data_IF_872856812064
#
_entry.id   IF_872856812064
#
_cell.length_a   1.000
_cell.length_b   1.000
_cell.length_c   1.000
_cell.angle_alpha   90.00
_cell.angle_beta   90.00
_cell.angle_gamma   90.00
#
_symmetry.space_group_name_H-M   'P 1'
#
loop_
_entity.id
_entity.type
_entity.pdbx_description
1 polymer ?
#
# COMPACT_ATOMS: atom_id res chain seq x y z
N UNK A 1 23.94 -3.44 -19.91
CA UNK A 1 24.08 -4.62 -18.72
C UNK A 1 22.99 -3.95 -17.63
N UNK A 2 21.95 -3.76 -18.00
CA UNK A 2 20.80 -3.25 -17.36
C UNK A 2 19.29 -4.09 -17.74
N UNK A 3 19.21 -5.35 -18.33
CA UNK A 3 18.05 -6.02 -19.02
C UNK A 3 17.67 -6.89 -17.72
N UNK A 4 18.67 -7.30 -16.88
CA UNK A 4 18.06 -8.38 -15.42
C UNK A 4 17.27 -7.22 -14.24
N UNK A 5 17.67 -6.77 -14.34
CA UNK A 5 16.74 -5.54 -12.99
C UNK A 5 15.12 -5.13 -13.15
N UNK A 6 14.81 -4.66 -14.99
CA UNK A 6 13.47 -4.76 -15.22
C UNK A 6 12.81 -6.04 -15.02
N UNK A 7 13.41 -7.13 -15.78
CA UNK A 7 12.70 -8.36 -16.07
C UNK A 7 12.64 -8.69 -14.12
N UNK A 8 13.32 -8.89 -13.15
CA UNK A 8 13.18 -9.12 -11.78
C UNK A 8 12.01 -8.54 -11.53
N UNK A 9 12.13 -6.88 -11.74
CA UNK A 9 11.21 -6.10 -10.98
C UNK A 9 9.87 -6.26 -11.37
N UNK A 10 9.79 -7.01 -12.59
CA UNK A 10 8.21 -7.10 -13.41
C UNK A 10 7.89 -8.96 -13.66
N UNK A 11 8.93 -9.79 -12.91
CA UNK A 11 8.93 -11.01 -12.16
C UNK A 11 8.15 -10.74 -10.85
N UNK A 12 8.60 -9.98 -10.56
CA UNK A 12 7.96 -10.17 -8.62
C UNK A 12 6.97 -9.11 -8.75
N UNK A 13 6.65 -8.19 -9.59
CA UNK A 13 5.47 -7.72 -9.85
C UNK A 13 4.48 -8.34 -9.94
N UNK A 14 4.55 -9.12 -11.13
CA UNK A 14 3.75 -10.40 -12.05
C UNK A 14 3.80 -12.02 -11.22
N UNK A 15 5.01 -12.09 -10.15
CA UNK A 15 4.49 -13.32 -9.23
C UNK A 15 3.69 -12.81 -8.05
N UNK A 16 3.69 -11.72 -7.70
CA UNK A 16 2.46 -11.01 -6.61
C UNK A 16 1.23 -11.32 -7.10
N UNK A 17 1.13 -10.97 -8.41
CA UNK A 17 -0.57 -11.19 -9.02
C UNK A 17 -0.30 -12.70 -9.83
N UNK A 18 0.43 -13.95 -9.28
CA UNK A 18 0.15 -15.29 -9.86
C UNK A 18 0.06 -16.03 -8.28
N UNK A 19 0.54 -15.60 -7.43
CA UNK A 19 -0.06 -15.93 -5.71
C UNK A 19 -1.38 -15.41 -5.98
N UNK A 20 -1.97 -14.84 -6.13
CA UNK A 20 -3.47 -14.57 -6.31
C UNK A 20 -4.19 -15.66 -7.37
N UNK A 21 -3.22 -15.97 -8.09
CA UNK A 21 -4.14 -16.86 -8.64
C UNK A 21 -4.40 -18.27 -8.24
N UNK A 22 -3.56 -18.78 -6.98
CA UNK A 22 -3.70 -19.67 -6.19
C UNK A 22 -4.96 -19.47 -5.47
N UNK A 23 -5.79 -18.14 -5.15
CA UNK A 23 -6.53 -18.60 -4.51
C UNK A 23 -8.24 -18.23 -5.02
N UNK A 24 -8.35 -19.74 -5.86
CA UNK A 24 -9.44 -20.21 -6.48
C UNK A 24 -10.64 -20.38 -5.44
N UNK A 25 -10.98 -20.13 -4.65
CA UNK A 25 -11.81 -20.20 -3.58
C UNK A 25 -12.72 -18.70 -3.41
N UNK A 26 -12.98 -17.97 -4.28
CA UNK A 26 -14.19 -16.95 -4.80
C UNK A 26 -14.30 -15.89 -3.49
N UNK A 27 -12.87 -15.41 -2.81
CA UNK A 27 -12.61 -14.18 -1.38
C UNK A 27 -12.39 -13.37 -2.99
N UNK A 28 -13.07 -11.99 -2.55
CA UNK A 28 -12.90 -10.74 -2.85
C UNK A 28 -11.01 -10.73 -3.16
N UNK A 29 -10.48 -10.50 -4.47
CA UNK A 29 -8.73 -9.87 -4.19
C UNK A 29 -8.97 -8.68 -3.13
N UNK A 30 -8.71 -8.69 -2.16
CA UNK A 30 -8.14 -7.73 -0.92
C UNK A 30 -6.96 -7.62 -1.53
N UNK A 31 -6.58 -6.03 -1.95
CA UNK A 31 -5.40 -5.49 -2.55
C UNK A 31 -5.08 -5.06 -1.11
N UNK A 32 -3.95 -5.18 0.01
CA UNK A 32 -3.68 -4.60 1.13
C UNK A 32 -3.11 -3.22 0.54
N UNK A 33 -3.95 -2.61 1.09
CA UNK A 33 -3.05 -0.98 1.40
C UNK A 33 -1.57 -0.76 1.92
N UNK A 34 -1.00 -2.22 2.52
CA UNK A 34 0.02 -1.29 3.28
C UNK A 34 0.91 -1.89 2.40
N UNK A 35 1.01 -2.75 1.11
CA UNK A 35 1.70 -3.11 0.07
C UNK A 35 1.76 -1.95 -0.77
N UNK A 36 1.11 -1.13 -1.12
CA UNK A 36 1.12 0.28 -1.54
C UNK A 36 2.29 1.23 -0.52
N UNK A 37 1.38 1.17 0.82
CA UNK A 37 2.64 1.98 1.76
C UNK A 37 3.96 1.47 1.46
N UNK A 38 4.52 0.35 1.64
CA UNK A 38 5.40 -0.34 1.01
C UNK A 38 6.29 0.25 -0.07
N UNK A 39 6.08 0.07 -0.91
CA UNK A 39 6.02 0.45 -2.10
C UNK A 39 6.51 2.10 -2.55
N UNK A 40 5.36 3.08 -2.40
CA UNK A 40 5.73 4.47 -1.93
C UNK A 40 7.07 4.53 -0.76
N UNK A 41 7.33 4.16 0.21
CA UNK A 41 8.50 4.10 1.25
C UNK A 41 10.13 4.24 0.10
N UNK A 42 9.57 2.84 -0.54
CA UNK A 42 10.78 2.39 -1.60
C UNK A 42 10.99 3.48 -2.42
N UNK A 43 10.27 3.78 -3.12
CA UNK A 43 10.18 4.74 -4.15
C UNK A 43 10.79 6.29 -4.01
N UNK A 44 10.17 6.35 -2.80
CA UNK A 44 10.62 7.74 -2.34
C UNK A 44 12.21 7.31 -1.81
N UNK A 45 12.31 7.04 -0.76
CA UNK A 45 13.79 6.69 -0.42
C UNK A 45 14.60 6.68 -1.90
N UNK A 46 14.10 6.29 -3.00
CA UNK A 46 15.03 5.72 -4.28
C UNK A 46 15.20 7.16 -4.64
N UNK A 47 14.14 7.73 -5.08
CA UNK A 47 13.62 9.21 -4.98
C UNK A 47 15.00 10.38 -4.93
N UNK A 48 15.19 10.28 -3.41
CA UNK A 48 15.90 10.58 -2.77
C UNK A 48 17.29 10.73 -3.01
N UNK A 49 17.87 9.79 -2.86
CA UNK A 49 19.04 8.79 -3.58
C UNK A 49 19.44 9.42 -5.05
N UNK A 50 18.58 9.14 -6.19
CA UNK A 50 18.47 9.44 -7.46
C UNK A 50 18.68 11.32 -7.45
N UNK A 51 17.89 11.78 -6.98
CA UNK A 51 17.77 13.37 -6.76
C UNK A 51 19.32 14.19 -6.13
N UNK A 52 19.67 13.71 -5.04
CA UNK A 52 21.23 13.48 -4.28
C UNK A 52 22.40 13.43 -5.66
N UNK A 53 22.30 12.26 -6.56
CA UNK A 53 23.09 12.41 -7.60
C UNK A 53 22.55 13.42 -8.50
N UNK A 54 22.05 14.02 -8.41
CA UNK A 54 21.48 14.94 -9.75
C UNK A 54 20.61 14.41 -11.08
N UNK A 55 19.98 13.25 -10.63
CA UNK A 55 19.53 12.51 -11.41
C UNK A 55 17.91 13.34 -11.51
N UNK A 56 17.72 14.16 -11.57
CA UNK A 56 16.26 15.40 -11.33
C UNK A 56 15.38 14.65 -12.19
N UNK A 57 15.39 14.07 -13.65
CA UNK A 57 14.62 13.43 -14.23
C UNK A 57 13.72 11.60 -13.61
N UNK A 58 14.78 11.10 -13.40
CA UNK A 58 14.68 10.25 -12.29
C UNK A 58 13.72 9.91 -11.30
N UNK A 59 14.16 11.22 -10.07
CA UNK A 59 13.61 10.98 -9.34
C UNK A 59 12.40 11.62 -9.51
N UNK A 60 12.25 12.49 -10.39
CA UNK A 60 10.77 13.11 -10.39
C UNK A 60 9.55 12.06 -11.16
N UNK A 61 10.19 11.07 -12.44
CA UNK A 61 9.59 10.08 -12.17
C UNK A 61 8.81 9.23 -11.41
N UNK A 62 9.94 8.71 -10.46
CA UNK A 62 10.19 7.57 -9.00
C UNK A 62 9.19 8.18 -7.91
N UNK A 63 8.81 9.76 -7.78
CA UNK A 63 7.94 10.35 -7.34
C UNK A 63 6.27 10.17 -7.60
N UNK A 64 6.59 10.52 -9.21
CA UNK A 64 5.19 10.16 -9.57
C UNK A 64 4.33 8.70 -10.03
N UNK A 65 5.20 7.66 -9.97
CA UNK A 65 4.91 6.31 -9.53
C UNK A 65 4.47 6.43 -7.95
N UNK A 66 5.44 6.90 -7.58
CA UNK A 66 5.05 6.68 -5.74
C UNK A 66 3.73 7.41 -5.57
N UNK A 67 2.92 8.76 -6.36
CA UNK A 67 1.73 9.33 -6.11
C UNK A 67 1.20 8.65 -6.77
N UNK A 68 1.20 8.23 -8.42
CA UNK A 68 0.01 8.10 -9.30
C UNK A 68 -0.28 6.43 -9.30
N UNK A 69 0.48 5.56 -9.22
CA UNK A 69 0.88 4.24 -9.18
C UNK A 69 0.35 3.40 -7.72
N UNK A 70 0.36 4.20 -6.85
CA UNK A 70 0.71 3.89 -5.36
C UNK A 70 -0.35 4.51 -4.46
N UNK A 71 0.09 5.53 -4.42
CA UNK A 71 -0.66 6.81 -3.04
C UNK A 71 -2.21 6.55 -3.32
N UNK A 72 -2.56 6.91 -4.65
CA UNK A 72 -4.12 7.66 -5.19
C UNK A 72 -5.19 5.82 -4.69
N UNK A 73 -4.20 4.85 -4.97
CA UNK A 73 -4.85 3.65 -4.31
C UNK A 73 -5.41 3.66 -3.37
N UNK A 74 -4.50 4.36 -2.34
CA UNK A 74 -4.87 3.95 -0.57
C UNK A 74 -5.70 5.62 -0.29
N UNK A 75 -5.97 6.51 -1.15
CA UNK A 75 -6.35 7.50 -0.87
C UNK A 75 -8.33 7.64 -0.02
N UNK A 76 -8.82 6.59 -0.82
CA UNK A 76 -9.86 6.58 -0.77
C UNK A 76 -10.28 5.48 0.58
N UNK A 77 -9.62 4.33 0.88
CA UNK A 77 -9.97 3.64 2.24
C UNK A 77 -8.84 5.12 3.91
N UNK A 78 -8.00 5.37 3.05
CA UNK A 78 -7.20 6.51 4.60
C UNK A 78 -7.94 7.82 4.64
N UNK A 79 -8.97 8.37 3.11
CA UNK A 79 -9.86 9.11 3.82
C UNK A 79 -11.10 9.18 3.99
N UNK A 80 -11.24 8.01 4.54
CA UNK A 80 -12.66 6.98 5.37
C UNK A 80 -11.99 7.27 6.79
N UNK A 81 -10.65 7.19 6.99
CA UNK A 81 -10.73 6.96 8.61
C UNK A 81 -9.50 8.32 9.08
N UNK A 82 -8.52 9.40 8.36
CA UNK A 82 -8.44 10.12 8.80
C UNK A 82 -7.93 10.68 6.98
N UNK A 83 -9.03 11.91 6.77
CA UNK A 83 -9.26 12.85 5.53
C UNK A 83 -8.14 13.71 6.22
N UNK A 84 -7.74 14.25 7.07
CA UNK A 84 -6.57 15.52 7.11
C UNK A 84 -5.29 15.22 6.59
N UNK A 85 -5.25 13.88 7.21
CA UNK A 85 -3.77 13.23 6.87
C UNK A 85 -3.73 12.95 5.44
N UNK A 86 -5.20 12.63 4.74
CA UNK A 86 -4.79 11.89 3.44
C UNK A 86 -5.01 13.53 2.72
N UNK A 87 -5.60 14.48 2.64
CA UNK A 87 -5.35 15.99 1.99
C UNK A 87 -3.84 15.84 2.64
N UNK A 88 -3.42 15.90 3.52
CA UNK A 88 -1.65 16.27 3.41
C UNK A 88 -0.66 15.57 2.63
N UNK A 89 -1.00 14.51 3.15
CA UNK A 89 0.28 13.96 2.10
C UNK A 89 0.34 13.99 0.18
N UNK A 90 -1.21 13.73 0.24
CA UNK A 90 -1.86 13.95 -1.23
C UNK A 90 -1.24 15.61 -1.85
N UNK A 91 -1.06 16.75 -0.97
CA UNK A 91 -0.46 17.79 -1.11
C UNK A 91 0.93 17.77 -1.13
N UNK A 92 1.01 17.20 -0.08
CA UNK A 92 2.96 17.07 -0.25
C UNK A 92 3.41 16.10 -0.93
N UNK A 93 2.80 15.12 -1.98
CA UNK A 93 3.29 14.26 -2.52
C UNK A 93 2.76 14.76 -4.26
N UNK A 94 1.77 15.58 -4.90
CA UNK A 94 1.37 15.73 -6.10
C UNK A 94 1.85 16.83 -6.54
N UNK A 95 1.57 17.83 -5.53
CA UNK A 95 1.84 19.07 -5.80
C UNK A 95 3.83 19.45 -5.54
N UNK A 96 3.63 19.74 -3.96
CA UNK A 96 5.04 20.19 -3.28
C UNK A 96 6.14 19.64 -3.78
N UNK A 97 6.17 18.41 -3.65
CA UNK A 97 7.46 17.62 -3.96
C UNK A 97 7.93 17.61 -5.40
N UNK A 98 6.69 17.27 -5.83
CA UNK A 98 7.17 17.46 -7.77
C UNK A 98 7.65 18.64 -7.86
N UNK A 99 6.97 19.69 -7.49
CA UNK A 99 7.14 20.71 -7.82
C UNK A 99 8.66 21.26 -7.49
N UNK A 100 8.85 20.58 -6.19
CA UNK A 100 10.54 21.17 -5.91
C UNK A 100 12.05 20.03 -6.64
N UNK A 101 11.29 19.58 -7.13
CA UNK A 101 12.03 18.42 -8.13
C UNK A 101 12.05 19.24 -9.58
N UNK A 102 11.20 19.64 -9.88
CA UNK A 102 11.16 20.07 -11.44
C UNK A 102 11.60 21.39 -11.15
N UNK A 103 11.46 22.04 -9.95
CA UNK A 103 12.14 23.49 -9.76
C UNK A 103 13.88 23.65 -9.45
N UNK A 104 14.05 22.27 -9.24
CA UNK A 104 15.98 22.03 -8.71
C UNK A 104 16.35 22.80 -7.58
N UNK A 105 14.93 22.38 -6.72
CA UNK A 105 15.32 23.10 -5.16
C UNK A 105 16.24 22.51 -4.81
N UNK A 106 16.83 22.81 -3.53
CA UNK A 106 17.93 22.40 -2.72
C UNK A 106 18.01 21.00 -2.46
N UNK A 107 18.59 20.61 -2.65
CA UNK A 107 18.75 19.01 -1.97
C UNK A 107 18.00 18.97 -0.98
N UNK A 108 18.82 19.67 -0.07
CA UNK A 108 18.29 19.60 1.81
C UNK A 108 16.77 20.07 1.88
N UNK A 109 16.05 20.66 0.82
CA UNK A 109 14.85 21.14 1.15
C UNK A 109 13.96 19.76 0.73
N UNK A 110 14.31 19.13 -0.63
CA UNK A 110 13.97 17.92 -1.01
C UNK A 110 14.04 16.87 -0.01
N UNK A 111 15.20 16.88 -0.02
CA UNK A 111 15.27 15.48 1.10
C UNK A 111 14.44 16.24 2.44
N UNK A 112 14.52 17.02 2.98
CA UNK A 112 13.18 17.32 4.10
C UNK A 112 12.08 16.82 4.16
N UNK A 113 11.62 17.44 2.45
CA UNK A 113 9.99 17.55 2.43
C UNK A 113 9.96 15.24 2.40
N UNK A 114 10.96 14.88 1.87
CA UNK A 114 10.88 13.42 1.55
C UNK A 114 10.39 12.89 2.86
N UNK A 115 11.13 13.24 3.95
CA UNK A 115 11.41 12.43 5.10
C UNK A 115 10.16 13.12 5.86
N UNK A 116 9.59 14.08 5.45
CA UNK A 116 8.31 14.73 5.89
C UNK A 116 6.67 13.31 5.60
N UNK A 117 7.10 13.22 4.61
CA UNK A 117 6.13 12.42 3.87
C UNK A 117 6.31 10.99 4.33
N UNK A 118 7.69 10.72 4.28
CA UNK A 118 7.91 9.14 4.76
C UNK A 118 7.60 8.74 6.57
N UNK A 119 7.74 10.07 7.42
CA UNK A 119 6.79 9.59 8.84
C UNK A 119 5.45 10.03 8.12
N UNK A 120 4.70 10.51 7.79
CA UNK A 120 3.60 10.48 7.11
C UNK A 120 2.80 9.14 7.07
N UNK A 121 4.01 8.26 6.09
CA UNK A 121 3.60 7.23 5.73
C UNK A 121 3.58 6.01 7.02
N UNK A 122 4.47 6.48 7.66
CA UNK A 122 4.61 5.61 9.09
C UNK A 122 3.16 5.87 9.65
N UNK A 123 2.62 6.58 9.52
CA UNK A 123 1.38 6.59 10.34
C UNK A 123 0.18 6.58 10.00
N UNK A 124 -0.16 6.27 8.36
CA UNK A 124 -0.78 5.70 7.31
C UNK A 124 -0.92 4.44 7.56
N UNK A 125 0.36 3.44 8.14
CA UNK A 125 0.47 1.85 8.80
C UNK A 125 -0.19 2.32 9.79
N UNK A 126 -0.45 2.93 10.61
CA UNK A 126 -0.67 2.78 11.78
C UNK A 126 -2.68 2.83 12.11
N UNK A 127 -2.98 4.12 11.16
CA UNK A 127 -4.37 4.23 11.22
C UNK A 127 -5.06 3.29 9.93
N UNK A 128 -4.36 3.14 9.05
CA UNK A 128 -5.17 1.64 8.27
C UNK A 128 -5.14 0.49 8.86
N UNK A 129 -6.20 -0.24 8.96
CA UNK A 129 -6.03 -1.22 9.67
C UNK A 129 -5.89 -2.88 8.70
N UNK A 130 -5.03 -3.37 8.73
CA UNK A 130 -5.34 -4.82 8.06
C UNK A 130 -6.34 -5.48 7.46
N UNK A 131 -7.55 -4.93 6.72
CA UNK A 131 -8.79 -4.66 6.19
C UNK A 131 -8.51 -6.64 6.14
N UNK A 132 -7.74 -7.20 5.61
CA UNK A 132 -7.87 -8.69 5.03
C UNK A 132 -7.78 -9.55 6.62
N UNK A 133 -6.70 -9.25 7.36
CA UNK A 133 -6.82 -9.91 8.66
C UNK A 133 -8.03 -9.82 9.77
N UNK A 134 -8.45 -8.93 9.44
CA UNK A 134 -9.63 -8.63 10.16
C UNK A 134 -10.92 -9.01 9.86
N UNK A 135 -11.22 -8.87 8.26
CA UNK A 135 -12.16 -9.61 7.67
C UNK A 135 -12.37 -11.39 7.37
N UNK A 136 -10.88 -11.58 7.45
CA UNK A 136 -10.84 -13.21 7.58
C UNK A 136 -11.17 -13.75 8.79
N UNK A 137 -10.33 -12.83 10.02
CA UNK A 137 -10.87 -13.16 11.48
C UNK A 137 -12.33 -13.10 11.28
N UNK A 138 -13.20 -12.07 10.99
CA UNK A 138 -14.69 -12.31 10.99
C UNK A 138 -15.12 -13.67 10.72
N UNK A 139 -14.81 -13.62 9.57
CA UNK A 139 -15.23 -14.79 8.70
C UNK A 139 -14.96 -15.95 9.01
N UNK A 140 -13.35 -16.38 9.23
CA UNK A 140 -13.36 -17.34 10.37
C UNK A 140 -14.21 -17.67 11.87
N UNK A 141 -14.69 -16.89 12.73
CA UNK A 141 -15.23 -16.97 13.40
C UNK A 141 -16.58 -17.13 12.92
N UNK A 142 -17.04 -16.65 12.10
CA UNK A 142 -18.69 -16.91 11.61
C UNK A 142 -19.03 -18.34 11.07
N UNK A 143 -17.91 -18.88 11.04
CA UNK A 143 -17.97 -20.30 10.07
C UNK A 143 -17.76 -21.28 11.24
N UNK A 144 -16.95 -21.57 12.61
CA UNK A 144 -16.61 -21.99 13.36
C UNK A 144 -18.41 -21.96 14.13
N UNK A 145 -18.73 -20.38 14.59
CA UNK A 145 -19.50 -20.50 14.68
C UNK A 145 -21.02 -21.32 14.14
N UNK A 146 -21.30 -21.54 13.39
CA UNK A 146 -22.34 -21.95 12.04
C UNK A 146 -22.21 -23.65 12.02
N UNK A 147 -20.83 -23.80 12.33
CA UNK A 147 -20.45 -25.29 12.42
C UNK A 147 -20.90 -25.98 14.08
N UNK A 148 -20.14 -25.28 14.74
CA UNK A 148 -20.53 -25.43 16.32
C UNK A 148 -22.40 -25.55 16.83
N UNK A 149 -23.26 -24.60 16.26
CA UNK A 149 -24.25 -25.10 16.25
C UNK A 149 -25.06 -26.61 15.22
N UNK A 150 -24.66 -26.20 14.35
CA UNK A 150 -25.04 -27.49 13.05
C UNK A 150 -24.80 -28.91 14.18
N UNK A 151 -23.35 -29.08 14.63
CA UNK A 151 -23.34 -30.34 15.52
C UNK A 151 -23.76 -30.28 16.66
N UNK A 152 -24.17 -28.91 17.17
CA UNK A 152 -24.76 -29.42 19.02
C UNK A 152 -26.96 -29.48 17.97
N UNK A 153 -27.20 -28.66 17.09
CA UNK A 153 -28.10 -29.31 16.71
C UNK A 153 -28.58 -30.79 16.19
N UNK A 154 -27.71 -31.52 15.68
CA UNK A 154 -27.91 -32.91 15.34
C UNK A 154 -27.95 -33.64 16.56
N UNK A 155 -27.05 -32.93 17.83
CA UNK A 155 -27.23 -33.79 18.98
C UNK A 155 -28.58 -33.81 19.60
N UNK A 156 -28.97 -32.80 19.26
CA UNK A 156 -30.35 -32.98 20.12
C UNK A 156 -31.64 -33.45 19.35
N UNK A 157 -31.46 -33.72 18.26
CA UNK A 157 -33.04 -34.21 17.47
C UNK A 157 -33.05 -35.95 17.58
N UNK A 158 -32.58 -36.76 19.10
CA UNK A 158 -32.72 -38.22 19.24
C UNK A 158 -34.07 -38.25 19.95
N UNK A 159 -35.50 -38.45 19.17
CA UNK A 159 -36.22 -38.53 20.18
C UNK A 159 -35.97 -39.88 21.12
N UNK A 160 -36.82 -39.72 22.13
CA UNK A 160 -36.95 -40.88 23.35
C UNK A 160 -38.05 -41.82 22.82
#
# INVERSE_FOLDING_TARGET
KGEVSEVSILVGKSLNNVISLQEYSGGAVEIDALQYVDEIERLLTQAKQEYRNGNTQTAFNLVSEAYLDNYEFIEGPLGEIDHELMIKIETDMREDLRNMIQSNAPVSQVDAQIDMILADMSEVRKVIPEFGTIAALILAVAIISIVAVSAKSRLSIIPR
#
